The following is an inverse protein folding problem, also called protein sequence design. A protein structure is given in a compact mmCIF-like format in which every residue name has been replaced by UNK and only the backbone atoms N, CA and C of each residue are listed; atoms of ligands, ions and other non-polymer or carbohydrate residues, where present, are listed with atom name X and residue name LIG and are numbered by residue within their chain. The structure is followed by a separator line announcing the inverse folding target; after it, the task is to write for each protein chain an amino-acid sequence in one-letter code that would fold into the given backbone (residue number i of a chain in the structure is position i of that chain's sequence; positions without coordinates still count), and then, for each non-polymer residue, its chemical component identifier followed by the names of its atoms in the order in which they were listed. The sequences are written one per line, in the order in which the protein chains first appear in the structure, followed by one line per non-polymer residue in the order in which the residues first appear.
data_IF_641352489009
#
_entry.id   IF_641352489009
#
_cell.length_a   1.000
_cell.length_b   1.000
_cell.length_c   1.000
_cell.angle_alpha   90.00
_cell.angle_beta   90.00
_cell.angle_gamma   90.00
#
_symmetry.space_group_name_H-M   'P 1'
#
loop_
_entity.id
_entity.type
_entity.pdbx_description
1 polymer ?
#
# COMPACT_ATOMS: atom_id res chain seq x y z
N UNK A 1 8.94 -0.33 -20.12
CA UNK A 1 8.78 -1.54 -19.99
C UNK A 1 8.27 -1.46 -17.98
N UNK A 2 7.41 -0.78 -17.62
CA UNK A 2 7.09 0.29 -16.28
C UNK A 2 5.85 -0.86 -15.53
N UNK A 3 5.96 -1.69 -15.97
CA UNK A 3 4.69 -3.05 -15.17
C UNK A 3 5.34 -3.68 -14.07
N UNK A 4 6.03 -3.31 -13.61
CA UNK A 4 6.63 -3.95 -12.07
C UNK A 4 5.58 -3.25 -11.10
N UNK A 5 5.56 -2.00 -11.12
CA UNK A 5 5.04 -1.12 -9.85
C UNK A 5 3.82 -1.52 -10.05
N UNK A 6 2.69 -1.85 -11.41
CA UNK A 6 1.17 -2.14 -11.40
C UNK A 6 0.99 -3.87 -11.10
N UNK A 7 2.02 -4.73 -11.22
CA UNK A 7 2.13 -5.96 -10.79
C UNK A 7 2.84 -6.26 -9.20
N UNK A 8 3.26 -5.01 -8.75
CA UNK A 8 3.43 -5.11 -7.31
C UNK A 8 2.27 -5.08 -6.28
N UNK A 9 1.57 -3.93 -6.47
CA UNK A 9 0.03 -3.64 -6.33
C UNK A 9 -0.82 -4.38 -6.49
N UNK A 10 -1.08 -5.31 -7.54
CA UNK A 10 -1.78 -6.36 -7.86
C UNK A 10 -1.32 -7.48 -6.86
N UNK A 11 -0.10 -7.96 -6.99
CA UNK A 11 0.14 -9.01 -6.16
C UNK A 11 0.00 -9.05 -4.41
N UNK A 12 0.22 -7.24 -4.47
CA UNK A 12 0.04 -7.19 -2.50
C UNK A 12 -1.65 -7.35 -2.47
N UNK A 13 -2.57 -6.82 -2.92
CA UNK A 13 -3.82 -6.72 -3.31
C UNK A 13 -4.30 -8.37 -2.98
N UNK A 14 -4.16 -9.62 -4.19
CA UNK A 14 -4.13 -10.08 -3.98
C UNK A 14 -3.82 -11.52 -3.00
N UNK A 15 -2.45 -11.22 -2.61
CA UNK A 15 -2.03 -11.50 -1.17
C UNK A 15 -2.72 -11.05 -0.18
N UNK A 16 -2.87 -10.01 0.45
CA UNK A 16 -3.99 -9.79 0.80
C UNK A 16 -5.34 -10.13 1.30
N UNK A 17 -5.66 -10.59 -0.03
CA UNK A 17 -7.00 -11.45 0.15
C UNK A 17 -7.31 -12.73 0.47
N UNK A 18 -5.77 -13.47 -0.41
CA UNK A 18 -5.85 -14.91 -0.58
C UNK A 18 -5.52 -14.99 1.18
N UNK A 19 -5.62 -14.50 2.16
CA UNK A 19 -5.20 -15.06 3.22
C UNK A 19 -6.68 -14.83 4.09
N UNK A 20 -7.38 -16.30 4.03
CA UNK A 20 -8.61 -16.31 4.83
C UNK A 20 -8.20 -16.55 6.50
N UNK A 21 -7.28 -17.00 6.83
CA UNK A 21 -6.86 -17.02 8.18
C UNK A 21 -6.63 -15.80 8.89
N UNK A 22 -6.38 -14.64 8.27
CA UNK A 22 -6.14 -13.53 8.49
C UNK A 22 -7.11 -12.63 8.46
N UNK A 23 -8.45 -12.71 8.17
CA UNK A 23 -9.36 -12.42 8.44
C UNK A 23 -10.00 -12.53 9.59
N UNK A 24 -9.67 -12.45 10.93
CA UNK A 24 -10.57 -12.39 12.45
C UNK A 24 -11.65 -12.34 12.23
N UNK A 25 -12.51 -12.05 11.52
CA UNK A 25 -13.73 -11.69 11.03
C UNK A 25 -14.70 -13.28 11.65
N UNK A 26 -13.60 -14.20 11.11
CA UNK A 26 -14.67 -15.63 11.36
C UNK A 26 -14.28 -16.41 12.31
N UNK A 27 -13.88 -15.54 13.43
CA UNK A 27 -13.31 -16.91 14.51
C UNK A 27 -14.12 -16.38 15.90
N UNK A 28 -15.06 -16.45 16.19
CA UNK A 28 -15.59 -15.60 17.69
C UNK A 28 -14.98 -16.51 19.02
N UNK A 29 -13.68 -16.51 19.13
CA UNK A 29 -13.17 -17.06 20.30
C UNK A 29 -11.94 -16.52 21.21
N UNK A 30 -12.32 -15.39 21.53
CA UNK A 30 -11.66 -14.46 22.50
C UNK A 30 -10.78 -13.51 22.53
N UNK A 31 -11.33 -13.16 21.08
CA UNK A 31 -10.34 -12.03 20.91
C UNK A 31 -11.22 -10.43 20.83
N UNK A 32 -10.14 -9.58 21.83
CA UNK A 32 -11.39 -8.18 22.23
C UNK A 32 -10.83 -7.31 21.22
N UNK A 33 -12.07 -6.14 21.03
CA UNK A 33 -11.84 -5.35 20.19
C UNK A 33 -10.56 -4.70 19.39
N UNK A 34 -9.29 -4.32 20.52
CA UNK A 34 -8.23 -4.30 19.94
C UNK A 34 -7.40 -4.98 19.27
N UNK A 35 -7.80 -6.20 18.42
CA UNK A 35 -7.47 -7.77 18.28
C UNK A 35 -7.66 -7.20 16.42
N UNK A 36 -8.97 -6.77 16.36
CA UNK A 36 -10.02 -6.00 15.39
C UNK A 36 -9.12 -5.09 14.51
N UNK A 37 -8.85 -4.11 14.98
CA UNK A 37 -7.54 -2.57 15.06
C UNK A 37 -6.83 -3.16 14.61
N UNK A 38 -5.80 -4.08 15.03
CA UNK A 38 -4.91 -4.39 15.01
C UNK A 38 -4.46 -5.65 14.11
N UNK A 39 -5.66 -5.74 13.38
CA UNK A 39 -5.62 -6.94 12.70
C UNK A 39 -4.10 -6.72 11.19
N UNK A 40 -3.28 -7.41 10.83
CA UNK A 40 -2.46 -7.06 9.81
C UNK A 40 -2.65 -6.65 8.45
N UNK A 41 -4.18 -6.73 7.95
CA UNK A 41 -4.36 -6.33 6.49
C UNK A 41 -4.90 -5.00 6.99
N UNK A 42 -5.30 -4.44 7.93
CA UNK A 42 -5.89 -3.18 8.17
C UNK A 42 -4.37 -2.39 8.23
N UNK A 43 -3.54 -2.77 9.25
CA UNK A 43 -2.47 -1.74 9.05
C UNK A 43 -1.47 -1.83 7.77
N UNK A 44 -1.59 -2.95 7.07
CA UNK A 44 -0.77 -2.69 6.05
C UNK A 44 -1.68 -1.67 5.06
N UNK A 45 -3.06 -1.46 4.93
CA UNK A 45 -4.14 -0.69 4.55
C UNK A 45 -3.48 0.78 4.93
N UNK A 46 -3.40 1.06 6.02
CA UNK A 46 -2.78 1.95 7.09
C UNK A 46 -1.90 2.79 6.51
N UNK A 47 -1.30 2.20 6.69
CA UNK A 47 0.41 2.18 6.40
C UNK A 47 0.87 2.75 4.89
N UNK A 48 -0.09 2.28 3.82
CA UNK A 48 0.15 2.59 2.33
C UNK A 48 -1.05 3.74 1.91
N UNK A 49 -2.00 3.98 2.73
CA UNK A 49 -2.53 5.36 2.79
C UNK A 49 -2.24 6.05 3.33
N UNK A 50 -0.88 6.04 4.66
CA UNK A 50 -0.51 7.11 4.92
C UNK A 50 0.65 7.64 4.08
N UNK A 51 1.74 6.00 3.24
CA UNK A 51 2.40 6.45 2.47
C UNK A 51 2.24 7.52 0.93
N UNK A 52 0.54 7.06 0.73
CA UNK A 52 0.12 8.03 -0.32
C UNK A 52 -0.09 9.13 -0.33
N UNK A 53 -0.34 9.63 1.11
CA UNK A 53 -0.78 10.79 1.04
C UNK A 53 0.62 11.55 1.27
N UNK A 54 1.40 10.94 2.13
CA UNK A 54 3.25 11.89 2.68
C UNK A 54 3.70 11.68 1.71
N UNK A 55 4.20 10.84 0.98
CA UNK A 55 5.48 10.70 0.75
C UNK A 55 5.12 10.28 -1.06
N UNK A 56 4.19 9.86 -1.28
CA UNK A 56 3.90 9.88 -3.04
C UNK A 56 3.87 11.52 -3.55
N UNK A 57 3.17 12.69 -3.17
CA UNK A 57 3.05 13.74 -3.38
C UNK A 57 4.56 14.25 -3.59
N UNK A 58 5.30 14.36 -2.64
CA UNK A 58 6.65 14.62 -2.91
C UNK A 58 7.83 14.02 -4.12
N UNK A 59 7.14 12.70 -3.67
CA UNK A 59 8.07 11.58 -4.82
C UNK A 59 7.26 12.25 -6.46
N UNK A 60 6.12 12.77 -6.49
CA UNK A 60 5.71 12.80 -7.75
C UNK A 60 6.25 14.35 -8.30
N UNK A 61 6.18 15.72 -7.75
CA UNK A 61 6.80 16.61 -7.15
C UNK A 61 8.67 15.92 -7.60
N UNK A 62 9.51 15.57 -7.44
CA UNK A 62 10.71 14.96 -7.60
C UNK A 62 11.03 14.35 -9.05
N UNK A 63 9.66 13.68 -9.48
CA UNK A 63 10.00 13.04 -10.77
C UNK A 63 9.67 13.66 -11.88
N UNK A 64 8.77 14.96 -11.48
CA UNK A 64 8.06 16.26 -12.74
C UNK A 64 9.22 17.37 -12.99
N UNK A 65 10.21 17.31 -11.81
CA UNK A 65 11.45 17.84 -11.61
C UNK A 65 12.56 17.41 -12.59
N UNK A 66 12.63 16.82 -12.25
CA UNK A 66 13.74 15.25 -12.82
C UNK A 66 13.86 15.23 -14.41
N UNK A 67 12.18 15.52 -14.80
CA UNK A 67 11.94 14.77 -15.97
C UNK A 67 11.88 16.44 -16.62
N UNK A 68 11.50 17.31 -15.96
CA UNK A 68 11.80 18.78 -16.95
C UNK A 68 13.21 19.35 -16.60
N UNK A 69 14.02 18.71 -16.19
CA UNK A 69 15.69 19.24 -15.89
C UNK A 69 16.00 18.36 -17.35
N UNK A 70 15.74 16.94 -17.85
CA UNK A 70 15.97 15.93 -18.95
C UNK A 70 15.52 16.59 -20.39
N UNK A 71 14.29 17.48 -20.30
CA UNK A 71 13.76 18.48 -21.40
C UNK A 71 14.59 19.36 -21.29
N UNK A 72 15.12 20.05 -20.23
CA UNK A 72 16.29 21.40 -20.84
C UNK A 72 17.34 21.26 -21.47
N UNK A 73 17.44 20.04 -20.87
CA UNK A 73 19.43 19.68 -21.50
C UNK A 73 19.03 18.83 -22.84
N UNK A 74 17.90 19.05 -23.79
CA UNK A 74 17.94 18.39 -25.08
C UNK A 74 17.58 19.71 -25.98
#
# INVERSE_FOLDING_TARGET
MSTIGPVTVLAGTVWALLQPYRVTLLHPHGQGFWWLVVEPPLLVMAVGLLFHLVVLPGLLEDLEEAGSSDAATL
#
